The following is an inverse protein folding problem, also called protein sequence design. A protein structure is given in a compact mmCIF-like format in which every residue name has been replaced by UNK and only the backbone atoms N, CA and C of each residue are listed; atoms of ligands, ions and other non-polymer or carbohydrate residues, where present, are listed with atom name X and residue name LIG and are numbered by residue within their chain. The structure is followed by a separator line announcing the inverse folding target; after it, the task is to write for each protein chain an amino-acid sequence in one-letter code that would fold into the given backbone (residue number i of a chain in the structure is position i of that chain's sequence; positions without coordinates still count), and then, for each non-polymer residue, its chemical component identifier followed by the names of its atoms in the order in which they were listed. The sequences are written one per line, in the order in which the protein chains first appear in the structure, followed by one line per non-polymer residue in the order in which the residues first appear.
data_IF_340243176812
#
_entry.id   IF_340243176812
#
_cell.length_a   1.000
_cell.length_b   1.000
_cell.length_c   1.000
_cell.angle_alpha   90.00
_cell.angle_beta   90.00
_cell.angle_gamma   90.00
#
_symmetry.space_group_name_H-M   'P 1'
#
loop_
_entity.id
_entity.type
_entity.pdbx_description
1 polymer ?
#
# COMPACT_ATOMS: atom_id res chain seq x y z
N UNK A 1 2.45 25.34 12.22
CA UNK A 1 2.36 24.53 10.81
C UNK A 1 1.92 23.62 11.97
N UNK A 2 0.49 23.17 10.42
CA UNK A 2 -0.07 21.93 10.75
C UNK A 2 0.33 20.92 10.49
N UNK A 3 1.32 19.69 11.03
CA UNK A 3 1.45 18.86 10.63
C UNK A 3 0.33 17.56 10.28
N UNK A 4 -0.34 17.69 8.84
CA UNK A 4 -1.20 17.45 8.33
C UNK A 4 -0.87 15.62 8.03
N UNK A 5 -0.36 14.74 9.43
CA UNK A 5 -0.33 13.63 9.25
C UNK A 5 -1.45 13.09 9.61
N UNK A 6 -2.31 11.65 8.53
CA UNK A 6 -3.16 11.29 9.14
C UNK A 6 -3.31 10.90 9.93
N UNK A 7 -4.54 10.98 10.51
CA UNK A 7 -4.57 10.42 12.35
C UNK A 7 -5.08 9.10 12.02
N UNK A 8 -4.23 7.88 12.59
CA UNK A 8 -4.54 6.64 12.68
C UNK A 8 -5.84 6.27 13.52
N UNK A 9 -6.40 5.39 13.16
CA UNK A 9 -7.85 4.91 14.07
C UNK A 9 -7.28 3.86 14.90
N UNK A 10 -7.53 4.17 15.57
CA UNK A 10 -6.68 3.54 17.14
C UNK A 10 -7.95 2.28 17.25
N UNK A 11 -9.20 2.50 17.86
CA UNK A 11 -10.23 1.66 18.04
C UNK A 11 -11.56 2.22 17.30
N UNK A 12 -11.88 1.30 16.57
CA UNK A 12 -13.18 1.18 16.05
C UNK A 12 -14.14 0.01 15.85
N UNK A 13 -15.34 -0.31 16.58
CA UNK A 13 -15.96 -1.31 16.56
C UNK A 13 -16.32 -2.09 15.02
N UNK A 14 -15.47 -3.33 15.08
CA UNK A 14 -15.66 -3.70 13.52
C UNK A 14 -15.67 -4.96 13.43
N UNK A 15 -16.67 -4.65 12.22
CA UNK A 15 -17.35 -6.55 11.67
C UNK A 15 -16.45 -7.51 11.12
N UNK A 16 -14.68 -6.69 10.81
CA UNK A 16 -14.03 -7.76 10.71
C UNK A 16 -13.05 -7.76 12.32
N UNK A 17 -12.53 -9.07 12.34
CA UNK A 17 -11.62 -9.29 13.58
C UNK A 17 -10.85 -10.49 13.45
N UNK A 18 -9.87 -10.19 12.94
CA UNK A 18 -9.02 -8.67 13.28
C UNK A 18 -9.18 -7.60 12.25
N UNK A 19 -9.02 -6.07 12.21
CA UNK A 19 -9.57 -5.34 11.16
C UNK A 19 -8.54 -5.82 10.10
N UNK A 20 -9.32 -5.60 9.00
CA UNK A 20 -9.01 -5.37 7.78
C UNK A 20 -8.72 -3.73 6.66
N UNK A 21 -7.44 -3.72 6.85
CA UNK A 21 -7.40 -2.11 6.30
C UNK A 21 -7.66 -1.64 5.16
N UNK A 22 -7.56 -0.62 4.27
CA UNK A 22 -7.44 0.07 3.13
C UNK A 22 -6.43 0.86 3.48
N UNK A 23 -5.28 0.67 2.86
CA UNK A 23 -3.85 1.91 2.94
C UNK A 23 -3.51 2.92 2.05
N UNK A 24 -3.58 3.55 1.56
CA UNK A 24 -2.51 4.30 0.69
C UNK A 24 -1.12 5.16 1.08
N UNK A 25 -0.31 4.38 0.34
CA UNK A 25 1.42 5.53 0.66
C UNK A 25 1.22 6.25 -0.47
N UNK A 26 1.92 7.34 0.05
CA UNK A 26 2.10 8.55 -1.35
C UNK A 26 3.57 8.66 -1.03
N UNK A 27 3.89 9.23 -2.41
CA UNK A 27 5.05 9.65 -2.76
C UNK A 27 5.49 11.23 -1.97
N UNK A 28 6.37 11.61 -1.71
CA UNK A 28 6.99 13.18 -1.19
C UNK A 28 6.26 13.90 -2.69
N UNK A 29 6.53 14.85 -2.73
CA UNK A 29 6.12 15.77 -3.70
C UNK A 29 5.79 15.43 -5.03
N UNK A 30 4.89 14.47 -4.93
CA UNK A 30 4.40 13.71 -5.72
C UNK A 30 4.88 13.48 -6.98
N UNK A 31 6.31 13.00 -6.80
CA UNK A 31 6.81 12.06 -8.16
C UNK A 31 6.66 10.62 -8.45
N UNK A 32 6.62 10.73 -9.80
CA UNK A 32 5.97 9.06 -10.35
C UNK A 32 6.93 8.37 -10.22
N UNK A 33 6.98 7.25 -9.88
CA UNK A 33 8.16 6.51 -9.62
C UNK A 33 7.74 5.38 -9.36
N UNK A 34 6.49 4.60 -9.23
CA UNK A 34 5.98 3.20 -8.69
C UNK A 34 5.94 2.43 -9.61
N UNK A 35 5.13 2.81 -11.02
CA UNK A 35 5.20 2.47 -12.07
C UNK A 35 6.02 1.45 -12.99
N UNK A 36 7.30 0.86 -12.36
CA UNK A 36 8.01 -0.12 -12.58
C UNK A 36 7.97 -1.53 -12.45
N UNK A 37 8.25 -2.04 -12.90
CA UNK A 37 8.48 -3.84 -12.88
C UNK A 37 8.83 -4.35 -11.45
N UNK A 38 10.07 -3.65 -11.86
CA UNK A 38 11.32 -3.67 -10.42
C UNK A 38 10.02 -3.43 -8.65
N UNK A 39 9.75 -2.06 -9.04
CA UNK A 39 9.31 -1.58 -7.47
C UNK A 39 7.73 -2.55 -7.61
N UNK A 40 6.92 -2.88 -8.40
CA UNK A 40 5.93 -3.71 -8.72
C UNK A 40 6.32 -5.31 -7.70
N UNK A 41 7.19 -5.79 -8.29
CA UNK A 41 8.11 -7.43 -7.99
C UNK A 41 8.76 -7.00 -6.69
N UNK A 42 9.17 -5.57 -5.74
CA UNK A 42 9.58 -5.65 -4.49
C UNK A 42 8.18 -5.16 -3.48
N UNK A 43 7.34 -4.70 -4.04
CA UNK A 43 6.11 -4.82 -3.37
C UNK A 43 5.29 -6.47 -3.30
N UNK A 44 5.05 -6.96 -4.42
CA UNK A 44 4.57 -8.37 -4.75
C UNK A 44 5.50 -9.43 -3.20
N UNK A 45 6.51 -9.35 -3.47
CA UNK A 45 7.59 -10.10 -3.10
C UNK A 45 7.50 -9.67 -1.35
N UNK A 46 7.50 -8.58 -0.95
CA UNK A 46 6.92 -8.43 0.72
C UNK A 46 5.99 -9.23 0.88
N UNK A 47 4.45 -8.47 0.38
CA UNK A 47 3.68 -8.72 0.09
C UNK A 47 3.26 -10.59 0.26
N UNK A 48 3.84 -10.87 -0.39
CA UNK A 48 3.79 -12.84 -0.39
C UNK A 48 4.10 -13.23 1.04
N UNK A 49 5.40 -13.22 1.44
CA UNK A 49 6.45 -13.33 2.52
C UNK A 49 5.82 -13.19 3.82
N UNK A 50 4.68 -11.72 4.01
CA UNK A 50 3.70 -11.45 5.03
C UNK A 50 2.88 -12.29 5.45
N UNK A 51 2.67 -13.58 4.40
CA UNK A 51 1.27 -14.53 4.91
C UNK A 51 2.39 -15.48 5.63
N UNK A 52 3.64 -15.79 5.93
CA UNK A 52 4.13 -16.88 7.05
C UNK A 52 4.09 -16.09 8.25
N UNK A 53 3.72 -14.15 8.55
CA UNK A 53 3.16 -13.68 9.68
C UNK A 53 1.93 -13.82 10.09
N UNK A 54 0.91 -14.57 9.14
CA UNK A 54 -0.22 -14.54 9.48
C UNK A 54 -0.73 -13.16 8.60
N UNK A 55 -0.21 -12.11 7.66
CA UNK A 55 -0.73 -11.08 7.60
C UNK A 55 -1.19 -11.04 6.11
N UNK A 56 -2.17 -10.84 5.61
CA UNK A 56 -2.89 -11.33 4.38
C UNK A 56 -2.91 -10.12 3.56
N UNK A 57 -2.44 -9.73 2.62
CA UNK A 57 -2.46 -8.97 1.47
C UNK A 57 -3.35 -8.74 0.69
N UNK A 58 -4.29 -8.35 0.20
CA UNK A 58 -5.33 -8.78 -0.99
C UNK A 58 -5.18 -7.93 -2.32
N UNK A 59 -5.96 -7.16 -2.71
CA UNK A 59 -5.66 -6.74 -3.62
C UNK A 59 -5.00 -5.48 -3.78
N UNK A 60 -4.56 -4.98 -5.00
CA UNK A 60 -3.56 -3.93 -4.62
C UNK A 60 -3.43 -2.75 -6.14
N UNK A 61 -3.18 -2.11 -6.11
CA UNK A 61 -3.24 -0.79 -7.58
C UNK A 61 -1.46 -0.32 -7.55
N UNK A 62 -0.43 -0.10 -8.01
CA UNK A 62 0.15 0.66 -7.81
C UNK A 62 0.04 1.67 -8.63
N UNK A 63 -0.32 3.09 -8.28
CA UNK A 63 -0.02 4.16 -9.21
C UNK A 63 1.55 5.07 -9.18
N UNK A 64 1.18 5.73 -10.20
CA UNK A 64 2.88 6.40 -10.35
C UNK A 64 3.47 6.98 -9.24
N UNK A 65 2.57 7.59 -8.60
CA UNK A 65 2.87 8.53 -7.15
C UNK A 65 2.06 8.11 -5.70
N UNK A 66 1.47 6.70 -5.83
CA UNK A 66 0.68 6.29 -4.43
C UNK A 66 0.52 4.84 -4.76
N UNK A 67 0.65 3.94 -3.65
CA UNK A 67 -0.27 2.83 -3.82
C UNK A 67 -1.28 2.52 -2.90
N UNK A 68 -1.83 2.03 -3.69
CA UNK A 68 -2.88 1.37 -2.87
C UNK A 68 -3.64 -0.28 -2.06
N UNK A 69 -3.63 -0.84 -1.31
CA UNK A 69 -3.50 -1.98 -0.84
C UNK A 69 -4.38 -1.87 0.10
N UNK A 70 -4.94 -3.51 0.24
CA UNK A 70 -6.14 -4.07 1.24
C UNK A 70 -5.12 -4.92 2.13
N UNK A 71 -5.18 -4.82 3.70
CA UNK A 71 -4.36 -5.87 4.26
C UNK A 71 -4.99 -5.86 5.80
N UNK A 72 -5.03 -7.33 6.13
CA UNK A 72 -5.23 -7.64 7.81
C UNK A 72 -3.99 -8.51 8.10
N UNK A 73 -4.05 -8.25 9.28
CA UNK A 73 -3.16 -9.26 10.16
C UNK A 73 -4.15 -9.81 11.53
N UNK A 74 -3.29 -10.49 12.07
CA UNK A 74 -3.49 -11.21 13.36
C UNK A 74 -4.21 -10.05 14.36
N UNK A 75 -4.54 -10.48 15.59
CA UNK A 75 -4.78 -9.46 16.80
C UNK A 75 -3.18 -8.35 17.31
N UNK A 76 -2.05 -9.36 16.92
CA UNK A 76 -0.97 -8.43 17.33
C UNK A 76 -0.69 -7.49 16.10
N UNK A 77 -1.04 -7.93 15.23
CA UNK A 77 -0.50 -6.90 14.24
C UNK A 77 -0.65 -5.87 14.56
N UNK A 78 0.61 -5.45 14.41
CA UNK A 78 1.29 -3.72 13.96
C UNK A 78 1.38 -2.76 12.24
N UNK A 79 0.16 -2.59 12.62
CA UNK A 79 -0.04 -2.07 10.51
C UNK A 79 0.97 -1.24 10.32
N UNK A 80 1.65 -0.13 11.79
CA UNK A 80 2.56 0.82 11.53
C UNK A 80 3.66 0.48 11.16
N UNK A 81 4.13 -0.62 12.44
CA UNK A 81 5.59 -1.22 12.07
C UNK A 81 5.77 -1.48 10.81
N UNK A 82 4.52 -2.66 10.62
CA UNK A 82 4.56 -3.29 8.89
C UNK A 82 4.88 -2.91 7.82
N UNK A 83 4.13 -1.60 7.61
CA UNK A 83 4.16 -0.12 6.88
C UNK A 83 5.79 0.19 6.93
N UNK A 84 6.55 0.36 7.56
CA UNK A 84 7.53 0.52 7.84
C UNK A 84 8.63 0.15 6.75
N UNK A 85 8.55 -1.52 7.16
CA UNK A 85 9.09 -2.45 6.49
C UNK A 85 8.97 -2.36 5.15
N UNK A 86 8.16 -2.17 5.18
CA UNK A 86 7.38 -2.30 3.41
C UNK A 86 7.70 -1.09 2.64
N UNK A 87 7.78 0.31 2.85
CA UNK A 87 8.57 1.33 2.79
C UNK A 87 9.75 1.38 2.43
N UNK A 88 10.71 0.39 2.86
CA UNK A 88 12.02 0.23 3.06
C UNK A 88 12.44 -0.28 1.93
N UNK A 89 11.48 -1.34 1.72
CA UNK A 89 11.89 -2.72 0.91
C UNK A 89 11.52 -1.79 -1.04
N UNK A 90 10.46 -1.09 -0.79
CA UNK A 90 9.82 -0.58 -1.89
C UNK A 90 10.66 0.85 -2.53
N UNK A 91 11.56 1.12 -1.17
CA UNK A 91 12.18 2.62 -1.14
C UNK A 91 13.58 1.92 -2.01
N UNK A 92 14.43 0.98 -1.66
CA UNK A 92 15.38 0.06 -2.15
C UNK A 92 15.13 -0.49 -3.58
N UNK A 93 13.67 -0.85 -4.06
CA UNK A 93 13.60 -1.23 -5.68
C UNK A 93 13.78 0.56 -6.73
N UNK A 94 13.30 1.75 -5.52
CA UNK A 94 13.29 2.57 -6.58
C UNK A 94 14.63 3.14 -6.92
N UNK A 95 15.32 2.94 -5.97
CA UNK A 95 16.71 3.32 -5.88
C UNK A 95 17.91 2.18 -6.91
N UNK A 96 16.97 1.13 -7.34
CA UNK A 96 17.73 0.39 -8.10
C UNK A 96 18.89 -0.38 -7.91
N UNK A 97 18.66 -0.82 -5.94
CA UNK A 97 19.78 -1.70 -5.23
C UNK A 97 20.72 -1.36 -5.21
N UNK A 98 21.49 0.00 -5.61
CA UNK A 98 22.31 0.49 -5.41
C UNK A 98 22.40 0.59 -3.45
N UNK A 99 23.33 0.02 -3.03
CA UNK A 99 23.55 0.56 -1.69
C UNK A 99 24.50 1.56 -1.91
N UNK A 100 23.65 2.48 -1.06
CA UNK A 100 23.43 3.76 -1.03
C UNK A 100 24.96 3.66 -0.10
N UNK A 101 26.14 3.70 -0.23
CA UNK A 101 27.29 3.66 0.47
C UNK A 101 27.60 5.16 1.09
N UNK A 102 27.29 5.50 2.24
CA UNK A 102 27.92 6.67 2.87
C UNK A 102 27.09 7.90 2.16
N UNK A 103 25.91 8.22 2.50
CA UNK A 103 25.98 9.85 3.55
C UNK A 103 24.29 10.22 3.93
N UNK A 104 24.90 10.29 5.25
CA UNK A 104 23.49 10.24 6.01
C UNK A 104 22.86 11.46 6.00
N UNK A 105 23.35 12.55 5.09
CA UNK A 105 23.06 13.78 4.85
C UNK A 105 22.14 13.96 3.64
N UNK A 106 21.66 13.05 2.47
CA UNK A 106 21.35 13.53 1.49
C UNK A 106 19.97 12.29 1.16
N UNK A 107 19.46 11.32 1.90
CA UNK A 107 18.21 10.53 1.44
C UNK A 107 17.00 11.53 2.71
N UNK A 108 16.75 12.20 1.60
CA UNK A 108 15.35 12.52 1.99
C UNK A 108 14.30 11.20 1.37
N UNK A 109 13.11 10.84 2.55
CA UNK A 109 12.81 9.73 2.36
C UNK A 109 11.74 9.97 0.68
N UNK A 110 11.65 9.33 0.16
CA UNK A 110 10.73 9.00 -1.14
C UNK A 110 9.25 9.03 -0.44
N UNK A 111 8.90 8.77 0.32
CA UNK A 111 7.91 8.71 1.01
C UNK A 111 7.35 9.69 1.45
N UNK A 112 5.57 10.67 1.15
CA UNK A 112 5.09 11.34 2.04
C UNK A 112 5.36 11.28 3.35
N UNK A 113 5.18 11.78 4.33
CA UNK A 113 5.34 11.54 5.72
C UNK A 113 3.69 10.94 6.31
N UNK A 114 3.76 9.90 7.03
CA UNK A 114 2.61 9.01 7.28
C UNK A 114 2.12 8.25 6.42
N UNK A 115 1.00 7.57 6.48
CA UNK A 115 0.10 7.01 5.42
C UNK A 115 -1.54 6.97 5.82
N UNK A 116 -1.98 7.15 4.89
CA UNK A 116 -3.63 7.12 5.06
C UNK A 116 -3.68 5.39 5.19
N UNK A 117 -4.82 5.22 6.60
CA UNK A 117 -5.63 4.10 6.53
C UNK A 117 -7.12 4.41 6.91
N UNK A 118 -7.66 2.89 6.52
CA UNK A 118 -8.84 3.06 6.96
C UNK A 118 -9.17 1.85 7.18
N UNK A 119 -10.56 1.57 7.82
CA UNK A 119 -10.64 0.27 8.40
C UNK A 119 -11.93 -0.31 7.64
N UNK A 120 -12.15 -1.23 6.89
CA UNK A 120 -13.29 -1.72 5.75
C UNK A 120 -13.94 -2.74 7.23
N UNK A 121 -15.43 -2.24 6.70
CA UNK A 121 -16.65 -2.78 7.44
C UNK A 121 -16.83 -3.92 7.66
N UNK A 122 -17.31 -3.83 6.08
CA UNK A 122 -18.01 -5.60 5.49
C UNK A 122 -17.54 -5.50 4.06
N UNK A 123 -17.59 -6.87 3.65
CA UNK A 123 -18.01 -7.34 2.03
C UNK A 123 -18.07 -6.25 1.05
N UNK A 124 -19.40 -5.77 1.28
CA UNK A 124 -19.77 -4.57 0.74
C UNK A 124 -19.14 -3.19 0.30
N UNK A 125 -18.07 -2.75 1.90
CA UNK A 125 -17.37 -1.49 1.99
C UNK A 125 -16.24 -1.93 0.86
N UNK A 126 -15.89 -3.55 1.01
CA UNK A 126 -14.20 -3.75 0.13
C UNK A 126 -14.87 -3.93 -1.18
N UNK A 127 -15.83 -4.12 -1.71
CA UNK A 127 -16.37 -4.39 -2.97
C UNK A 127 -16.17 -2.90 -3.67
N UNK A 128 -17.33 -1.86 -2.84
CA UNK A 128 -17.16 -0.89 -3.14
C UNK A 128 -15.70 0.33 -3.35
N UNK A 129 -15.13 -0.01 -2.56
CA UNK A 129 -13.79 0.52 -2.06
C UNK A 129 -12.82 0.07 -3.47
N UNK A 130 -12.66 -1.48 -3.74
CA UNK A 130 -11.82 -1.62 -4.55
C UNK A 130 -12.63 -1.13 -6.06
N UNK A 131 -13.80 -1.08 -6.26
CA UNK A 131 -14.18 -1.07 -7.77
C UNK A 131 -14.14 0.53 -8.07
N UNK A 132 -13.76 1.32 -6.60
CA UNK A 132 -13.32 2.71 -6.93
C UNK A 132 -12.27 3.11 -7.40
N UNK A 133 -10.94 2.05 -6.90
CA UNK A 133 -9.73 2.18 -6.79
C UNK A 133 -9.07 1.43 -7.85
N UNK A 134 -9.74 0.35 -8.68
CA UNK A 134 -9.44 0.02 -9.84
C UNK A 134 -8.93 0.61 -10.82
N UNK A 135 -9.90 1.84 -11.09
CA UNK A 135 -10.38 2.53 -11.71
C UNK A 135 -9.62 4.08 -11.69
N UNK A 136 -8.50 4.27 -10.78
CA UNK A 136 -7.44 5.07 -10.74
C UNK A 136 -6.70 5.20 -12.25
N UNK A 137 -6.21 4.54 -12.74
CA UNK A 137 -5.08 4.89 -13.70
C UNK A 137 -6.05 4.99 -15.26
N UNK A 138 -7.18 4.34 -14.90
CA UNK A 138 -8.00 5.30 -15.76
C UNK A 138 -8.82 6.52 -15.60
N UNK A 139 -9.28 6.97 -14.85
CA UNK A 139 -9.42 8.20 -14.29
C UNK A 139 -8.16 9.11 -14.68
N UNK A 140 -6.64 8.40 -14.29
CA UNK A 140 -5.19 9.40 -14.68
C UNK A 140 -5.17 9.56 -15.80
N UNK A 141 -6.16 9.18 -17.11
CA UNK A 141 -5.42 8.91 -18.34
C UNK A 141 -4.18 7.97 -19.07
N UNK A 142 -3.90 7.03 -18.07
CA UNK A 142 -2.82 5.87 -18.18
C UNK A 142 -3.23 5.15 -18.96
N UNK A 143 -4.56 4.38 -19.02
CA UNK A 143 -4.88 3.35 -19.67
C UNK A 143 -6.61 4.13 -19.99
N UNK A 144 -6.91 3.20 -21.50
CA UNK A 144 -8.34 3.10 -21.14
C UNK A 144 -9.48 2.49 -20.65
N UNK A 145 -8.76 0.83 -20.26
CA UNK A 145 -10.11 0.08 -19.42
C UNK A 145 -8.56 -0.14 -18.34
N UNK A 146 -9.28 -0.51 -17.04
CA UNK A 146 -7.96 -0.80 -15.86
C UNK A 146 -7.69 -2.21 -15.98
N UNK A 147 -8.00 -2.87 -16.72
CA UNK A 147 -7.45 -4.35 -17.35
C UNK A 147 -6.34 -4.18 -17.76
N UNK A 148 -5.71 -2.98 -18.64
CA UNK A 148 -4.72 -3.01 -19.22
C UNK A 148 -3.61 -2.50 -18.38
N UNK A 149 -4.10 -2.01 -17.11
CA UNK A 149 -3.03 -1.64 -16.16
C UNK A 149 -2.04 -2.71 -15.16
N UNK A 150 -0.99 -2.79 -15.94
CA UNK A 150 -0.25 -3.82 -15.34
C UNK A 150 0.37 -3.83 -13.88
N UNK A 151 0.25 -2.87 -13.29
CA UNK A 151 0.90 -2.80 -11.65
C UNK A 151 -0.53 -2.84 -10.98
N UNK A 152 -0.69 -3.73 -11.13
CA UNK A 152 -2.57 -4.10 -9.87
C UNK A 152 -2.17 -5.50 -10.25
N UNK A 153 -3.20 -6.32 -9.01
CA UNK A 153 -3.58 -7.33 -8.68
C UNK A 153 -3.94 -7.82 -7.38
N UNK A 154 -3.99 -9.12 -6.77
CA UNK A 154 -4.38 -9.99 -5.48
C UNK A 154 -3.38 -10.48 -5.31
N UNK A 155 -2.75 -10.22 -4.20
CA UNK A 155 -1.64 -11.54 -3.42
C UNK A 155 -2.80 -12.62 -3.42
N UNK A 156 -3.76 -12.33 -2.08
CA UNK A 156 -4.28 -13.50 -1.23
C UNK A 156 -5.79 -13.17 -1.56
N UNK A 157 -6.67 -14.07 -1.39
CA UNK A 157 -8.32 -13.41 -1.14
C UNK A 157 -8.28 -13.36 0.16
N UNK A 158 -9.08 -12.47 0.61
CA UNK A 158 -9.38 -11.92 1.51
C UNK A 158 -10.95 -12.55 1.96
N UNK A 159 -10.87 -13.36 2.60
CA UNK A 159 -12.02 -14.32 3.07
C UNK A 159 -12.97 -13.31 3.43
N UNK A 160 -14.70 -13.33 2.99
CA UNK A 160 -15.41 -12.11 3.36
C UNK A 160 -16.80 -12.99 3.81
N UNK A 161 -16.67 -13.38 4.84
CA UNK A 161 -17.44 -13.89 5.68
C UNK A 161 -18.39 -13.12 6.27
#
# INVERSE_FOLDING_TARGET
MSHNQPLRLERIFQAYDPPLYFVTLCVAEGRKIFNRNEVRDAFVNYCRRALNRKITVGRYVLMPDHIHFFVQGDRSFDLGLWIRGLNRVVAAAVAGGRKQINSASSQRSIWQRGFFDHVIRNAESYAQKWDYVRENPVRAGLVKINEEWNFQGEIAVIDRV
#
